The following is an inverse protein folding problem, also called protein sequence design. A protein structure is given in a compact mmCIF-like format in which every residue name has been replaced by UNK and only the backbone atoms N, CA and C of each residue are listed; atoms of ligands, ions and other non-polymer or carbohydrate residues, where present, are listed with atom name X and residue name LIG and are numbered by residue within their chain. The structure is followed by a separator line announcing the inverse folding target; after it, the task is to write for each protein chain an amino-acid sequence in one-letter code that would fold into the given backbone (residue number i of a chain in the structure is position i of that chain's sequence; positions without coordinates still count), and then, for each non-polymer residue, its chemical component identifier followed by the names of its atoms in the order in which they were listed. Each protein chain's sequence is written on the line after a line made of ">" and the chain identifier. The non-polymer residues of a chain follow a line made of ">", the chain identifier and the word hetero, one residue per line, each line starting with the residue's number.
data_IF_056738216814
#
_entry.id   IF_056738216814
#
_cell.length_a   1.000
_cell.length_b   1.000
_cell.length_c   1.000
_cell.angle_alpha   90.00
_cell.angle_beta   90.00
_cell.angle_gamma   90.00
#
_symmetry.space_group_name_H-M   'P 1'
#
loop_
_entity.id
_entity.type
_entity.pdbx_description
1 polymer ?
#
# COMPACT_ATOMS: atom_id res chain seq x y z
N UNK A 1 10.92 -15.65 3.89
CA UNK A 1 10.36 -16.76 3.56
C UNK A 1 9.99 -16.48 1.71
N UNK A 2 9.41 -15.89 1.13
CA UNK A 2 9.68 -15.88 -0.44
C UNK A 2 10.75 -15.23 -0.96
N UNK A 3 10.80 -13.93 -0.08
CA UNK A 3 12.14 -12.86 -0.52
C UNK A 3 13.39 -13.31 0.08
N UNK A 4 13.49 -14.29 1.14
CA UNK A 4 14.73 -15.19 1.57
C UNK A 4 14.71 -16.14 0.83
N UNK A 5 13.99 -16.66 0.46
CA UNK A 5 14.27 -18.05 -0.98
C UNK A 5 14.51 -17.60 -2.08
N UNK A 6 14.17 -16.48 -2.54
CA UNK A 6 14.45 -15.85 -3.70
C UNK A 6 16.13 -15.46 -3.63
N UNK A 7 16.47 -14.71 -2.48
CA UNK A 7 17.81 -14.58 -2.37
C UNK A 7 18.83 -15.57 -2.04
N UNK A 8 18.23 -16.73 -1.16
CA UNK A 8 19.08 -17.60 -1.23
C UNK A 8 19.79 -18.67 -2.35
N UNK A 9 18.77 -18.34 -3.50
CA UNK A 9 18.56 -19.36 -4.72
C UNK A 9 19.17 -17.87 -5.69
N UNK A 10 19.43 -16.80 -5.47
CA UNK A 10 19.97 -16.04 -6.61
C UNK A 10 18.70 -15.95 -7.64
N UNK A 11 17.56 -15.89 -7.45
CA UNK A 11 16.67 -15.95 -8.59
C UNK A 11 16.33 -14.64 -8.76
N UNK A 12 16.25 -13.99 -9.96
CA UNK A 12 15.87 -12.82 -10.71
C UNK A 12 14.26 -12.52 -10.74
N UNK A 13 13.52 -13.48 -10.52
CA UNK A 13 12.28 -13.50 -10.05
C UNK A 13 11.28 -14.39 -9.01
N UNK A 14 10.33 -14.45 -8.77
CA UNK A 14 9.53 -15.43 -7.82
C UNK A 14 8.05 -15.37 -8.54
N UNK A 15 7.61 -16.21 -9.60
CA UNK A 15 6.03 -16.49 -10.17
C UNK A 15 5.49 -16.70 -9.34
N UNK A 16 4.02 -15.76 -8.81
CA UNK A 16 2.93 -15.90 -8.61
C UNK A 16 1.62 -16.57 -9.10
N UNK A 17 1.16 -17.26 -8.94
CA UNK A 17 -0.45 -17.85 -9.36
C UNK A 17 -1.35 -17.40 -9.02
N UNK A 18 -1.54 -16.05 -8.75
CA UNK A 18 -2.09 -14.96 -9.01
C UNK A 18 -3.20 -14.73 -10.30
N UNK A 19 -4.71 -14.76 -10.04
CA UNK A 19 -5.32 -14.76 -11.37
C UNK A 19 -6.56 -13.51 -11.37
N UNK A 20 -6.84 -12.90 -12.10
CA UNK A 20 -8.05 -12.20 -12.21
C UNK A 20 -8.85 -12.26 -10.87
N UNK A 21 -9.29 -13.33 -10.49
CA UNK A 21 -10.42 -13.55 -9.39
C UNK A 21 -9.90 -12.86 -8.15
N UNK A 22 -8.34 -13.31 -7.81
CA UNK A 22 -7.71 -12.78 -6.94
C UNK A 22 -7.81 -11.07 -6.82
N UNK A 23 -7.73 -11.08 -8.13
CA UNK A 23 -7.88 -9.42 -8.04
C UNK A 23 -8.72 -8.74 -7.54
N UNK A 24 -10.32 -9.57 -8.03
CA UNK A 24 -11.30 -8.92 -7.67
C UNK A 24 -11.59 -9.41 -6.29
N UNK A 25 -11.25 -10.17 -5.44
CA UNK A 25 -11.31 -10.24 -4.19
C UNK A 25 -10.58 -9.23 -3.15
N UNK A 26 -9.13 -9.06 -3.96
CA UNK A 26 -8.48 -8.08 -3.41
C UNK A 26 -9.18 -6.60 -3.33
N UNK A 27 -10.05 -6.44 -4.20
CA UNK A 27 -10.36 -5.04 -4.29
C UNK A 27 -11.99 -5.06 -3.26
N UNK A 28 -11.99 -6.14 -3.55
CA UNK A 28 -13.80 -6.16 -2.39
C UNK A 28 -13.02 -5.93 -0.60
N UNK A 29 -11.59 -6.83 -0.59
CA UNK A 29 -11.74 -6.84 0.80
C UNK A 29 -10.97 -5.38 1.20
N UNK A 30 -10.16 -4.93 -0.17
CA UNK A 30 -9.96 -3.38 -0.01
C UNK A 30 -10.91 -2.08 0.14
N UNK A 31 -12.35 -2.48 0.15
CA UNK A 31 -13.32 -1.57 -0.32
C UNK A 31 -13.87 -1.63 1.19
N UNK A 32 -14.07 -3.10 2.01
CA UNK A 32 -14.51 -3.34 2.94
C UNK A 32 -13.75 -2.55 4.36
N UNK A 33 -12.70 -2.17 4.16
CA UNK A 33 -11.47 -1.94 5.04
C UNK A 33 -11.54 0.11 4.85
N UNK A 34 -11.98 0.51 4.34
CA UNK A 34 -12.42 1.92 3.75
C UNK A 34 -11.28 2.71 3.07
N UNK A 35 -10.49 1.72 1.99
CA UNK A 35 -8.99 2.14 2.07
C UNK A 35 -9.00 2.73 0.59
N UNK A 36 -8.16 3.83 0.72
CA UNK A 36 -8.25 4.98 -0.62
C UNK A 36 -7.95 4.06 -1.87
N UNK A 37 -7.82 5.19 -2.81
CA UNK A 37 -7.64 4.57 -4.15
C UNK A 37 -6.68 3.25 -4.25
N UNK A 38 -5.34 3.94 -4.08
CA UNK A 38 -4.12 2.79 -3.66
C UNK A 38 -4.69 1.31 -3.46
N UNK A 39 -5.15 1.12 -2.68
CA UNK A 39 -5.54 -0.24 -1.77
C UNK A 39 -6.63 -0.60 -2.95
N UNK A 40 -7.62 0.12 -3.28
CA UNK A 40 -8.55 -0.55 -4.46
C UNK A 40 -7.89 -1.02 -6.06
N UNK A 41 -6.68 0.07 -6.12
CA UNK A 41 -5.49 -0.61 -7.25
C UNK A 41 -5.51 -1.85 -7.32
N UNK A 42 -5.35 -2.70 -6.09
CA UNK A 42 -5.51 -4.09 -6.28
C UNK A 42 -3.80 -5.18 -6.83
N UNK A 43 -3.20 -5.90 -6.51
CA UNK A 43 -1.88 -6.63 -6.83
C UNK A 43 -1.35 -6.14 -7.93
N UNK A 44 -0.14 -5.05 -7.69
CA UNK A 44 0.47 -5.22 -9.09
C UNK A 44 1.49 -6.80 -9.99
N UNK A 45 1.22 -6.12 -10.77
CA UNK A 45 1.93 -7.30 -12.12
C UNK A 45 3.28 -7.44 -11.53
N UNK A 46 4.01 -6.61 -11.36
CA UNK A 46 5.74 -6.35 -10.78
C UNK A 46 5.75 -5.68 -9.31
N UNK A 47 6.26 -6.14 -8.29
CA UNK A 47 6.69 -5.49 -6.78
C UNK A 47 8.11 -6.63 -6.49
N UNK A 48 8.99 -5.11 -6.49
CA UNK A 48 10.62 -6.05 -6.30
C UNK A 48 10.41 -7.20 -6.68
N UNK A 49 10.87 -8.72 -6.51
CA UNK A 49 11.55 -10.28 -7.27
C UNK A 49 10.06 -10.84 -7.69
N UNK A 50 8.81 -10.30 -7.32
CA UNK A 50 7.68 -10.72 -7.51
C UNK A 50 7.11 -10.83 -8.51
N UNK A 51 6.50 -11.23 -9.15
CA UNK A 51 5.56 -11.45 -10.63
C UNK A 51 4.35 -12.21 -10.42
N UNK A 52 3.49 -11.45 -10.76
CA UNK A 52 1.78 -12.03 -10.96
C UNK A 52 1.56 -12.21 -12.89
N UNK A 53 2.07 -12.81 -13.58
CA UNK A 53 1.82 -13.35 -14.97
C UNK A 53 0.63 -13.26 -14.98
N UNK A 54 -0.56 -13.85 -14.78
CA UNK A 54 -1.35 -14.23 -14.52
C UNK A 54 -3.04 -13.59 -13.88
N UNK A 55 -2.60 -12.41 -13.97
CA UNK A 55 -3.95 -11.59 -13.22
C UNK A 55 -4.85 -11.09 -14.84
N UNK A 56 -4.73 -11.22 -15.50
CA UNK A 56 -5.69 -11.40 -16.50
C UNK A 56 -6.11 -12.37 -16.75
N UNK A 57 -5.80 -13.83 -16.24
CA UNK A 57 -6.16 -14.88 -16.71
C UNK A 57 -7.53 -15.22 -15.35
N UNK A 58 -8.27 -16.38 -15.99
CA UNK A 58 -9.42 -16.33 -14.66
C UNK A 58 -9.34 -17.38 -14.16
N UNK A 59 -9.33 -17.99 -12.79
CA UNK A 59 -9.51 -19.34 -12.25
C UNK A 59 -10.16 -20.52 -12.99
N UNK A 60 -11.32 -20.21 -13.77
CA UNK A 60 -11.95 -20.88 -14.69
C UNK A 60 -11.19 -21.40 -15.99
N UNK A 61 -10.59 -20.60 -16.16
CA UNK A 61 -9.29 -20.72 -17.72
C UNK A 61 -8.26 -21.38 -17.12
N UNK A 62 -7.38 -21.57 -15.83
CA UNK A 62 -7.11 -22.35 -15.04
C UNK A 62 -6.89 -23.65 -15.02
N UNK A 63 -8.32 -23.78 -14.47
CA UNK A 63 -8.68 -25.26 -13.88
C UNK A 63 -9.04 -25.53 -15.45
N UNK A 64 -9.83 -25.35 -16.49
CA UNK A 64 -9.70 -25.89 -18.10
C UNK A 64 -8.65 -25.94 -18.54
N UNK A 65 -7.82 -25.30 -18.43
CA UNK A 65 -5.82 -25.83 -18.51
C UNK A 65 -5.28 -27.54 -17.59
N UNK A 66 -5.84 -27.58 -16.75
CA UNK A 66 -5.78 -28.92 -15.70
C UNK A 66 -6.65 -29.60 -16.37
N UNK A 67 -7.32 -29.87 -16.63
CA UNK A 67 -8.61 -30.60 -17.05
C UNK A 67 -8.03 -31.28 -18.69
N UNK A 68 -8.04 -29.88 -19.28
CA UNK A 68 -7.07 -30.08 -20.71
C UNK A 68 -6.08 -31.74 -20.96
N UNK A 69 -5.47 -31.40 -19.74
CA UNK A 69 -4.22 -31.85 -19.93
C UNK A 69 -4.07 -32.79 -18.89
N UNK A 70 -5.38 -33.12 -18.22
CA UNK A 70 -5.84 -34.16 -17.46
C UNK A 70 -4.44 -34.17 -15.84
N UNK A 71 -4.33 -32.85 -15.55
CA UNK A 71 -3.63 -32.32 -14.38
C UNK A 71 -4.87 -32.50 -13.43
N UNK A 72 -4.22 -33.29 -12.30
CA UNK A 72 -5.09 -32.91 -10.61
C UNK A 72 -4.53 -32.18 -9.72
N UNK A 73 -4.92 -30.73 -10.09
CA UNK A 73 -4.28 -29.81 -8.89
C UNK A 73 -4.82 -30.07 -7.80
N UNK A 74 -3.65 -30.50 -6.86
CA UNK A 74 -3.88 -30.19 -4.97
C UNK A 74 -4.82 -28.86 -4.54
N UNK A 75 -5.96 -29.10 -3.85
CA UNK A 75 -6.80 -27.95 -3.60
C UNK A 75 -5.91 -27.88 -2.03
N UNK A 76 -6.24 -26.42 -2.07
CA UNK A 76 -5.78 -26.32 -0.20
C UNK A 76 -6.83 -26.68 0.62
N UNK A 77 -6.61 -27.39 1.61
CA UNK A 77 -7.96 -27.02 2.85
C UNK A 77 -8.49 -26.10 3.20
N UNK A 78 -7.45 -25.02 2.95
CA UNK A 78 -7.88 -23.40 3.50
C UNK A 78 -9.18 -23.29 2.25
N UNK A 79 -9.17 -23.68 0.98
CA UNK A 79 -9.95 -23.08 -0.42
C UNK A 79 -11.46 -23.66 -0.09
N UNK A 80 -11.96 -24.16 1.02
CA UNK A 80 -13.15 -24.30 1.88
C UNK A 80 -14.14 -23.08 1.47
N UNK A 81 -15.14 -23.00 1.30
CA UNK A 81 -16.08 -21.66 1.84
C UNK A 81 -16.63 -21.26 3.27
N UNK A 82 -16.34 -22.45 3.94
CA UNK A 82 -17.08 -22.76 5.09
C UNK A 82 -16.99 -21.71 6.47
N UNK A 83 -18.14 -21.81 7.47
CA UNK A 83 -17.90 -21.50 8.54
C UNK A 83 -16.47 -21.12 9.36
N UNK A 84 -15.82 -20.24 9.45
CA UNK A 84 -14.27 -20.41 10.24
C UNK A 84 -13.41 -20.22 9.10
N UNK A 85 -13.52 -19.91 7.86
CA UNK A 85 -12.82 -20.18 6.79
C UNK A 85 -12.14 -19.20 6.38
N UNK A 86 -10.71 -18.85 5.64
CA UNK A 86 -9.94 -17.77 5.82
C UNK A 86 -11.16 -16.68 4.93
N UNK A 87 -11.05 -15.14 4.96
CA UNK A 87 -11.72 -13.85 4.72
C UNK A 87 -12.16 -14.03 3.52
N UNK A 88 -10.78 -14.26 2.13
CA UNK A 88 -10.75 -14.32 1.03
C UNK A 88 -11.32 -15.56 0.95
N UNK A 89 -11.08 -16.71 0.94
CA UNK A 89 -12.35 -18.02 1.03
C UNK A 89 -13.54 -18.19 0.57
N UNK A 90 -13.87 -16.81 1.69
CA UNK A 90 -15.29 -16.44 1.94
C UNK A 90 -15.60 -15.47 1.00
N UNK A 91 -14.70 -14.46 0.75
CA UNK A 91 -14.99 -13.67 -0.45
C UNK A 91 -15.44 -14.53 -1.87
N UNK A 92 -14.23 -15.39 -2.08
CA UNK A 92 -14.30 -16.25 -3.40
C UNK A 92 -16.03 -16.85 -3.42
N UNK A 93 -16.55 -17.69 -2.64
CA UNK A 93 -17.44 -18.55 -2.41
C UNK A 93 -18.47 -18.41 -1.89
N UNK A 94 -18.63 -16.58 -1.39
CA UNK A 94 -19.68 -16.55 -0.59
C UNK A 94 -20.30 -15.13 -1.29
N UNK A 95 -19.43 -14.11 -1.68
CA UNK A 95 -19.78 -12.92 -1.84
C UNK A 95 -19.54 -12.92 -2.98
N UNK A 96 -19.07 -13.13 -4.32
CA UNK A 96 -18.61 -13.13 -5.59
C UNK A 96 -19.41 -13.78 -6.12
N UNK A 97 -20.34 -14.88 -5.90
CA UNK A 97 -21.22 -15.40 -6.21
C UNK A 97 -22.35 -14.87 -6.30
N UNK A 98 -22.47 -14.09 -4.92
CA UNK A 98 -23.92 -13.23 -4.92
C UNK A 98 -23.71 -12.10 -5.84
N UNK A 99 -22.85 -11.86 -5.63
CA UNK A 99 -22.59 -9.91 -6.58
C UNK A 99 -22.93 -10.51 -8.21
N UNK A 100 -22.34 -11.80 -8.61
CA UNK A 100 -23.11 -12.56 -9.89
C UNK A 100 -24.52 -12.71 -10.25
N UNK A 101 -24.87 -12.96 -9.02
CA UNK A 101 -26.36 -13.91 -9.21
C UNK A 101 -26.93 -12.08 -9.35
N UNK A 102 -26.96 -10.68 -8.60
CA UNK A 102 -27.93 -10.32 -8.00
C UNK A 102 -27.17 -9.29 -9.62
N UNK A 103 -26.12 -8.80 -9.56
CA UNK A 103 -25.69 -7.95 -10.60
C UNK A 103 -25.26 -8.04 -12.15
N UNK A 104 -25.60 -9.62 -12.53
CA UNK A 104 -24.56 -10.30 -13.51
C UNK A 104 -23.62 -10.62 -14.01
N UNK A 105 -23.11 -11.82 -14.94
CA UNK A 105 -21.63 -11.95 -14.84
C UNK A 105 -20.66 -10.82 -15.15
N UNK A 106 -19.90 -11.16 -14.61
CA UNK A 106 -18.71 -10.38 -15.17
C UNK A 106 -18.03 -9.55 -14.63
N UNK A 107 -18.87 -9.20 -12.73
CA UNK A 107 -18.50 -8.22 -12.18
C UNK A 107 -17.10 -8.87 -11.17
N UNK A 108 -16.35 -10.02 -11.51
CA UNK A 108 -14.96 -10.09 -11.09
C UNK A 108 -14.07 -9.00 -12.07
N UNK A 109 -14.43 -9.17 -13.43
CA UNK A 109 -13.69 -8.79 -14.28
C UNK A 109 -13.79 -6.97 -14.33
N UNK A 110 -14.70 -6.73 -14.23
CA UNK A 110 -15.37 -5.33 -13.64
C UNK A 110 -14.40 -4.89 -12.88
N UNK A 111 -14.24 -5.30 -11.35
CA UNK A 111 -13.44 -4.52 -10.31
C UNK A 111 -12.19 -5.18 -10.66
N UNK A 112 -11.61 -5.69 -11.77
CA UNK A 112 -10.29 -6.12 -11.79
C UNK A 112 -9.87 -4.77 -12.97
N UNK A 113 -10.60 -4.27 -14.04
CA UNK A 113 -10.93 -3.08 -14.85
C UNK A 113 -10.28 -2.02 -14.06
N UNK A 114 -11.46 -1.94 -12.80
CA UNK A 114 -11.94 -0.75 -11.67
C UNK A 114 -10.19 -0.60 -10.63
N UNK A 115 -9.68 -1.36 -11.09
CA UNK A 115 -8.37 -1.74 -9.69
C UNK A 115 -7.63 -1.37 -10.94
N UNK A 116 -7.44 -1.91 -12.24
CA UNK A 116 -6.26 -1.32 -13.03
C UNK A 116 -6.28 -0.21 -13.18
N UNK A 117 -7.29 0.96 -13.77
CA UNK A 117 -7.26 2.55 -13.76
C UNK A 117 -7.38 3.01 -12.66
N UNK A 118 -7.32 2.58 -11.31
CA UNK A 118 -7.07 3.29 -9.84
C UNK A 118 -5.56 2.86 -9.86
N UNK A 119 -4.78 2.40 -10.34
CA UNK A 119 -3.47 2.04 -10.24
C UNK A 119 -2.72 2.76 -11.30
N UNK A 120 -3.46 3.32 -12.89
CA UNK A 120 -2.78 3.91 -13.57
C UNK A 120 -2.92 5.80 -13.15
N UNK A 121 -4.07 6.08 -11.99
CA UNK A 121 -4.00 7.16 -11.58
C UNK A 121 -2.71 7.73 -10.21
N UNK A 122 -3.05 6.20 -9.19
CA UNK A 122 -2.10 5.87 -8.08
C UNK A 122 -0.64 6.00 -8.71
N UNK A 123 -0.21 5.57 -9.96
CA UNK A 123 1.18 5.74 -9.99
C UNK A 123 1.59 7.19 -10.50
N UNK A 124 0.81 7.81 -11.18
CA UNK A 124 0.95 9.12 -11.90
C UNK A 124 1.27 9.89 -10.50
N UNK A 125 -0.33 9.90 -9.72
CA UNK A 125 -0.02 10.71 -8.10
C UNK A 125 1.24 10.42 -7.22
N UNK A 126 1.89 9.12 -7.84
CA UNK A 126 2.93 8.95 -6.73
C UNK A 126 4.16 9.59 -7.39
N UNK A 127 4.50 9.62 -8.78
CA UNK A 127 5.48 9.94 -9.13
C UNK A 127 6.00 11.68 -8.94
N UNK A 128 4.12 12.02 -9.19
CA UNK A 128 4.63 13.69 -8.74
C UNK A 128 4.62 14.12 -7.48
N UNK A 129 4.12 12.76 -6.43
CA UNK A 129 4.75 12.99 -4.86
C UNK A 129 6.04 12.87 -4.81
N UNK A 130 6.98 12.15 -5.57
CA UNK A 130 8.35 11.61 -5.37
C UNK A 130 9.17 13.32 -5.86
N UNK A 131 8.57 13.88 -6.98
CA UNK A 131 9.36 14.79 -7.38
C UNK A 131 8.91 16.32 -6.66
N UNK A 132 7.74 16.35 -6.04
CA UNK A 132 7.52 17.41 -4.91
C UNK A 132 8.18 17.34 -3.87
N UNK A 133 8.52 15.86 -3.11
CA UNK A 133 9.02 15.59 -2.00
C UNK A 133 10.74 16.21 -2.36
N UNK A 134 11.14 15.96 -3.55
CA UNK A 134 12.61 15.98 -3.38
C UNK A 134 12.48 17.87 -3.64
N UNK A 135 11.75 18.43 -4.00
CA UNK A 135 11.37 20.14 -4.21
C UNK A 135 11.39 20.89 -2.81
N UNK A 136 10.68 20.33 -2.17
CA UNK A 136 10.09 20.65 -0.98
C UNK A 136 11.03 20.40 0.52
N UNK A 137 11.83 19.45 -0.11
CA UNK A 137 13.00 19.12 0.94
C UNK A 137 14.06 20.05 1.34
N UNK A 138 14.39 20.36 2.45
CA UNK A 138 14.89 21.36 2.83
C UNK A 138 16.24 20.78 3.68
N UNK A 139 16.21 19.64 4.10
CA UNK A 139 17.61 18.98 4.45
C UNK A 139 16.61 17.38 4.88
N UNK A 140 17.58 16.69 4.85
CA UNK A 140 17.32 15.07 5.57
C UNK A 140 18.90 14.29 6.24
N UNK A 141 18.22 13.66 7.28
CA UNK A 141 19.14 12.77 7.86
C UNK A 141 18.93 11.51 8.48
N UNK A 142 19.65 10.31 8.99
CA UNK A 142 18.99 9.24 9.09
C UNK A 142 17.86 10.10 10.46
N UNK A 143 16.55 9.61 10.29
CA UNK A 143 15.53 9.28 10.98
C UNK A 143 14.90 10.68 11.01
N UNK A 144 15.72 11.88 10.31
CA UNK A 144 14.78 12.64 10.30
C UNK A 144 14.34 13.49 8.81
N UNK A 145 13.24 14.08 8.15
CA UNK A 145 13.16 14.56 7.22
C UNK A 145 12.72 16.35 7.62
N UNK A 146 12.93 17.67 6.99
CA UNK A 146 12.68 18.70 7.10
C UNK A 146 12.40 18.93 5.64
N UNK A 147 10.99 19.53 5.60
CA UNK A 147 10.16 20.43 4.44
C UNK A 147 9.97 21.55 4.45
N UNK A 148 9.65 22.49 3.10
CA UNK A 148 9.53 23.41 3.03
C UNK A 148 8.02 23.38 3.24
N UNK A 149 7.22 23.59 4.51
CA UNK A 149 5.57 23.99 4.29
C UNK A 149 4.90 24.88 3.81
N UNK A 150 5.70 25.89 3.37
CA UNK A 150 5.09 27.21 2.08
C UNK A 150 4.78 26.35 1.23
N UNK A 151 6.07 26.33 0.90
CA UNK A 151 6.04 25.47 -0.79
C UNK A 151 5.50 24.51 -0.95
N UNK A 152 5.17 23.10 -0.40
CA UNK A 152 4.47 22.18 -0.14
C UNK A 152 2.45 22.41 0.10
N UNK A 153 2.23 23.47 0.86
CA UNK A 153 1.12 24.15 1.03
C UNK A 153 0.47 24.46 -0.40
N UNK A 154 1.73 24.58 -1.55
CA UNK A 154 0.86 24.67 -2.73
C UNK A 154 0.39 23.77 -3.63
N UNK A 155 0.87 22.83 -3.54
CA UNK A 155 0.35 21.34 -4.58
C UNK A 155 -0.92 21.42 -3.58
N UNK A 156 -2.01 20.36 -4.84
CA UNK A 156 -3.19 19.86 -4.66
C UNK A 156 -2.84 18.95 -3.17
N UNK A 157 -3.83 18.71 -2.73
CA UNK A 157 -4.27 18.15 -1.46
C UNK A 157 -3.70 16.08 -1.66
N UNK A 158 -3.70 16.06 -2.91
CA UNK A 158 -3.88 14.43 -3.39
C UNK A 158 -2.32 14.24 -3.50
N UNK A 159 -1.45 15.25 -3.95
CA UNK A 159 -0.39 15.31 -4.08
C UNK A 159 0.49 15.39 -3.03
N UNK A 160 0.62 16.12 -1.66
CA UNK A 160 0.69 16.63 -0.29
C UNK A 160 0.77 15.89 0.84
N UNK A 161 -0.87 15.13 0.26
CA UNK A 161 -0.81 13.93 1.64
C UNK A 161 0.03 12.70 1.11
N UNK A 162 0.72 12.38 -0.04
CA UNK A 162 1.31 11.26 -0.26
C UNK A 162 2.62 12.09 -0.60
N UNK A 163 2.89 12.82 -0.48
CA UNK A 163 4.29 13.41 -0.28
C UNK A 163 4.61 13.37 1.56
N UNK A 164 3.95 13.90 2.39
CA UNK A 164 3.44 13.45 3.98
C UNK A 164 3.35 11.63 4.01
N UNK A 165 2.88 11.27 3.70
CA UNK A 165 2.94 9.82 3.55
C UNK A 165 4.42 9.49 2.80
N UNK A 166 5.19 9.68 2.38
CA UNK A 166 6.78 9.44 2.03
C UNK A 166 7.38 9.80 2.87
N UNK A 167 7.10 11.36 3.25
CA UNK A 167 8.03 11.83 4.47
C UNK A 167 8.53 10.55 5.71
N UNK A 168 6.99 10.02 6.59
CA UNK A 168 7.17 9.39 7.27
C UNK A 168 7.45 7.81 7.11
N UNK A 169 7.53 7.59 5.56
CA UNK A 169 8.13 6.08 5.45
C UNK A 169 9.85 6.60 5.41
N UNK A 170 10.41 7.41 4.73
CA UNK A 170 11.51 7.49 4.66
C UNK A 170 12.23 8.04 6.47
N UNK A 171 11.55 7.99 7.12
CA UNK A 171 12.03 8.49 8.51
C UNK A 171 12.43 6.96 9.47
N UNK A 172 11.78 6.32 8.96
CA UNK A 172 11.32 4.51 9.48
C UNK A 172 10.32 4.52 10.24
N UNK A 173 9.18 5.08 9.66
CA UNK A 173 8.13 5.31 10.55
C UNK A 173 7.54 4.17 9.48
N UNK A 174 6.71 3.29 10.45
CA UNK A 174 6.70 2.26 9.39
C UNK A 174 5.27 2.47 8.38
N UNK A 175 5.14 2.00 7.29
CA UNK A 175 4.14 2.86 6.44
C UNK A 175 2.75 2.36 6.39
N UNK A 176 2.54 1.07 6.82
CA UNK A 176 1.26 0.35 7.10
C UNK A 176 1.12 0.98 8.11
N UNK A 177 1.89 1.42 9.28
CA UNK A 177 1.05 1.76 10.86
C UNK A 177 0.29 3.43 10.34
N UNK A 178 0.87 4.23 9.51
CA UNK A 178 0.71 5.29 8.79
C UNK A 178 -1.18 5.51 8.41
N UNK A 179 -1.67 5.61 8.68
CA UNK A 179 -3.37 5.65 8.72
C UNK A 179 -3.21 6.93 8.27
N UNK A 180 -4.73 7.33 7.06
CA UNK A 180 -5.25 8.32 7.20
C UNK A 180 -5.38 9.75 7.96
N UNK A 181 -5.72 9.11 9.43
CA UNK A 181 -5.93 10.66 10.54
C UNK A 181 -4.40 11.31 10.71
N UNK A 182 -2.99 10.30 10.47
CA UNK A 182 -2.06 10.89 10.47
C UNK A 182 -1.79 11.66 9.53
N UNK A 183 -1.77 11.25 8.54
CA UNK A 183 -1.57 11.63 7.32
C UNK A 183 -2.46 13.19 7.37
N UNK A 184 -3.61 13.24 7.64
CA UNK A 184 -4.65 14.23 7.82
C UNK A 184 -3.86 15.53 8.79
N UNK A 185 -3.98 15.27 9.92
CA UNK A 185 -3.08 16.22 11.17
C UNK A 185 -1.89 16.22 10.84
N UNK A 186 -0.88 15.73 9.68
CA UNK A 186 0.17 16.42 8.84
C UNK A 186 -0.30 17.31 8.51
N UNK A 187 -1.35 17.45 7.43
CA UNK A 187 -1.49 17.90 6.38
C UNK A 187 -2.09 19.36 7.12
N UNK A 188 -2.59 19.33 7.94
CA UNK A 188 -3.10 20.55 8.51
C UNK A 188 -2.18 21.42 9.48
N UNK A 189 -0.59 20.56 10.03
CA UNK A 189 0.43 21.36 10.16
C UNK A 189 0.56 22.45 9.00
N UNK A 190 0.09 22.30 7.87
CA UNK A 190 0.78 22.59 6.13
C UNK A 190 -0.34 23.58 6.09
N UNK A 191 -1.54 23.57 5.97
CA UNK A 191 -2.09 24.15 5.20
C UNK A 191 -3.36 24.83 6.07
N UNK A 192 -3.38 24.42 7.65
CA UNK A 192 -3.92 24.95 8.40
C UNK A 192 -3.35 25.60 10.01
N UNK A 193 -2.60 26.14 9.39
CA UNK A 193 -1.75 26.23 10.78
C UNK A 193 -1.58 27.65 11.57
N UNK A 194 -2.16 27.59 12.99
CA UNK A 194 -2.49 28.51 14.12
C UNK A 194 -1.68 28.52 14.93
N UNK A 195 -0.71 27.55 15.11
CA UNK A 195 -0.16 27.19 16.23
C UNK A 195 -0.01 26.27 17.36
N UNK A 196 -0.58 24.85 16.58
CA UNK A 196 -0.72 23.86 16.78
C UNK A 196 0.54 22.95 17.22
N UNK A 197 0.52 22.45 18.31
CA UNK A 197 1.43 21.47 18.90
C UNK A 197 1.83 20.42 17.82
N UNK A 198 3.07 19.10 18.23
CA UNK A 198 3.39 18.17 17.01
C UNK A 198 2.33 17.19 17.27
N UNK A 199 2.55 16.43 16.00
CA UNK A 199 1.35 15.22 15.85
C UNK A 199 2.12 14.09 15.85
N UNK A 200 1.50 13.45 16.74
CA UNK A 200 2.13 11.84 16.87
C UNK A 200 2.10 11.22 16.01
N UNK A 201 3.43 10.46 15.48
CA UNK A 201 3.10 9.09 14.69
C UNK A 201 3.40 7.78 15.23
N UNK A 202 3.23 6.59 14.37
CA UNK A 202 3.27 5.68 14.74
C UNK A 202 4.76 5.04 15.08
N UNK A 203 5.02 4.45 15.72
CA UNK A 203 6.55 3.80 16.18
C UNK A 203 6.91 4.95 17.14
N UNK A 204 6.13 6.21 17.35
CA UNK A 204 7.72 7.07 18.45
C UNK A 204 7.80 8.02 17.43
N UNK A 205 7.49 8.31 16.69
CA UNK A 205 7.38 9.32 15.66
C UNK A 205 6.82 10.70 15.91
N UNK A 206 7.44 11.49 15.37
CA UNK A 206 6.53 12.95 15.44
C UNK A 206 6.73 13.50 14.24
N UNK A 207 5.80 14.41 13.69
CA UNK A 207 5.60 15.73 12.78
C UNK A 207 5.16 17.10 13.15
N UNK A 208 6.30 18.09 13.47
CA UNK A 208 5.90 19.35 14.01
C UNK A 208 6.21 20.17 13.03
N UNK A 209 5.70 21.43 13.13
CA UNK A 209 5.79 23.05 12.16
C UNK A 209 6.60 23.82 13.03
N UNK A 210 7.67 24.50 12.66
CA UNK A 210 8.77 25.97 13.07
C UNK A 210 8.98 26.80 12.62
N UNK A 211 8.68 28.01 12.40
CA UNK A 211 9.10 28.96 11.09
C UNK A 211 8.76 28.55 9.86
N UNK A 212 8.33 27.66 9.45
CA UNK A 212 7.57 27.49 7.89
C UNK A 212 8.31 26.28 7.64
N UNK A 213 8.97 25.46 8.74
CA UNK A 213 9.31 24.55 7.94
C UNK A 213 8.46 23.06 9.17
N UNK A 214 8.60 22.10 8.34
CA UNK A 214 7.98 20.82 8.62
C UNK A 214 9.22 19.91 8.75
N UNK A 215 9.21 19.48 10.04
CA UNK A 215 9.73 18.10 10.87
C UNK A 215 9.43 17.35 10.75
N UNK A 216 9.51 15.92 10.33
CA UNK A 216 8.95 14.80 10.53
C UNK A 216 9.93 13.59 10.71
N UNK A 217 10.23 13.36 11.78
CA UNK A 217 10.71 12.32 12.64
C UNK A 217 10.72 11.07 13.07
N UNK A 218 11.26 10.16 12.92
CA UNK A 218 11.45 8.74 12.96
C UNK A 218 11.51 8.65 14.60
N UNK A 219 11.02 7.42 15.55
CA UNK A 219 11.74 7.00 16.51
C UNK A 219 13.07 7.43 17.23
N UNK A 220 13.48 7.99 18.04
CA UNK A 220 14.97 8.18 18.66
C UNK A 220 15.41 7.17 18.73
N UNK A 221 15.79 6.52 17.86
CA UNK A 221 16.43 5.24 18.17
C UNK A 221 17.39 5.74 19.49
N UNK A 222 17.67 5.49 20.37
CA UNK A 222 19.02 5.75 21.58
C UNK A 222 20.60 5.80 21.08
N UNK A 223 20.23 7.22 20.67
CA UNK A 223 21.68 7.71 20.64
C UNK A 223 22.63 7.63 22.11
N UNK A 224 23.74 6.95 22.18
CA UNK A 224 24.29 6.30 23.37
C UNK A 224 24.75 7.56 24.14
N UNK A 225 23.79 7.69 25.57
CA UNK A 225 24.68 8.16 26.44
C UNK A 225 26.16 7.57 26.69
N UNK A 226 27.54 8.26 26.66
CA UNK A 226 28.58 8.64 26.79
C UNK A 226 29.29 9.80 26.50
N UNK A 227 29.89 10.89 26.53
CA UNK A 227 30.99 11.48 26.66
C UNK A 227 30.89 12.53 27.73
N UNK A 228 30.58 11.98 29.18
CA UNK A 228 30.90 12.87 30.06
C UNK A 228 32.16 12.27 30.98
N UNK A 229 33.63 12.18 30.89
CA UNK A 229 34.74 12.27 31.81
C UNK A 229 35.39 13.32 30.75
N UNK A 230 36.30 14.46 30.96
CA UNK A 230 37.00 14.79 32.31
C UNK A 230 37.85 13.47 32.52
#
# INVERSE_FOLDING_TARGET
>A
ALDEAARGTGAAAVLLGHTRDDQAESVLLGLARGSGARSLAGMQVSRGVLRRPWLEVTRAQTTRVCQVHGWDPWVDPTDHGGGGAPLRSQVRHRVLPVLEEVLGPGVAAALARTAAQLREDADVLDALAVDVLGRVTLGRWAGRVDLDAAALGTHPAAVRRRVLHRACAQVGVPGGAVRRGHVLDLDALVVDWRGQGPVALPGGGEGRRRCGRLTVAGSPTGGGQDDREQ
#
